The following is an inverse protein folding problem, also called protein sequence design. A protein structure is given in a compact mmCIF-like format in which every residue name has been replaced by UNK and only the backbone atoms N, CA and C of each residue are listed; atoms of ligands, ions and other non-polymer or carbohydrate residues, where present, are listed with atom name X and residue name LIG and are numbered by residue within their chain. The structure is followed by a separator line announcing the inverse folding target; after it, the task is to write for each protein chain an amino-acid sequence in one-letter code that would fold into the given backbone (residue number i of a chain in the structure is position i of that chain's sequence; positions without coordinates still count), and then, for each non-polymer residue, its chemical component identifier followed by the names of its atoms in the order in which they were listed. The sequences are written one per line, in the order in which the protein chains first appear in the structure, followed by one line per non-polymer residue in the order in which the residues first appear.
data_IF_938145291319
#
_entry.id   IF_938145291319
#
_cell.length_a   1.000
_cell.length_b   1.000
_cell.length_c   1.000
_cell.angle_alpha   90.00
_cell.angle_beta   90.00
_cell.angle_gamma   90.00
#
_symmetry.space_group_name_H-M   'P 1'
#
loop_
_entity.id
_entity.type
_entity.pdbx_description
1 polymer ?
#
# COMPACT_ATOMS: atom_id res chain seq x y z
N UNK A 1 -2.47 7.96 -21.94
CA UNK A 1 -2.15 7.74 -19.90
C UNK A 1 -3.61 7.86 -19.18
N UNK A 2 -3.92 6.54 -18.57
CA UNK A 2 -5.53 6.53 -17.86
C UNK A 2 -4.91 8.05 -16.77
N UNK A 3 -6.41 8.26 -16.68
CA UNK A 3 -6.64 9.63 -15.36
C UNK A 3 -7.11 8.40 -14.29
N UNK A 4 -7.36 7.30 -14.47
CA UNK A 4 -8.13 6.93 -13.48
C UNK A 4 -7.48 7.01 -11.91
N UNK A 5 -5.77 6.19 -12.19
CA UNK A 5 -5.26 6.02 -11.16
C UNK A 5 -5.25 7.70 -10.33
N UNK A 6 -4.64 8.70 -11.28
CA UNK A 6 -4.41 9.70 -10.58
C UNK A 6 -6.11 10.08 -9.39
N UNK A 7 -6.72 9.94 -10.36
CA UNK A 7 -8.13 10.22 -9.68
C UNK A 7 -8.35 9.79 -8.43
N UNK A 8 -7.83 8.40 -8.01
CA UNK A 8 -7.92 7.52 -6.65
C UNK A 8 -6.74 7.94 -5.78
N UNK A 9 -5.89 8.53 -6.80
CA UNK A 9 -4.96 8.90 -4.95
C UNK A 9 -5.64 10.29 -4.47
N UNK A 10 -5.73 10.45 -3.48
CA UNK A 10 -6.34 11.34 -2.28
C UNK A 10 -4.95 11.81 -1.19
N UNK A 11 -5.07 13.07 -1.41
CA UNK A 11 -3.82 13.60 -0.90
C UNK A 11 -4.67 13.73 0.70
N UNK A 12 -4.33 13.35 1.50
CA UNK A 12 -4.56 13.17 3.23
C UNK A 12 -4.92 14.53 3.86
N UNK A 13 -5.34 15.18 4.58
CA UNK A 13 -5.75 15.95 5.42
C UNK A 13 -4.93 16.05 6.25
N UNK A 14 -3.87 17.42 6.72
CA UNK A 14 -3.22 17.54 7.75
C UNK A 14 -3.24 16.97 8.87
N UNK A 15 -4.76 17.28 9.15
CA UNK A 15 -5.57 17.05 10.76
C UNK A 15 -5.30 15.76 10.95
N UNK A 16 -5.77 15.07 10.01
CA UNK A 16 -6.06 13.41 10.02
C UNK A 16 -4.59 12.76 10.06
N UNK A 17 -3.69 12.96 9.89
CA UNK A 17 -2.57 12.93 9.42
C UNK A 17 -1.90 12.95 11.22
N UNK A 18 -1.74 14.15 11.44
CA UNK A 18 -1.83 14.79 13.08
C UNK A 18 -2.33 13.96 14.24
N UNK A 19 -3.69 13.92 14.11
CA UNK A 19 -4.75 13.01 14.89
C UNK A 19 -3.97 10.87 14.56
N UNK A 20 -3.88 10.37 13.26
CA UNK A 20 -3.08 9.36 13.28
C UNK A 20 -1.74 9.31 13.81
N UNK A 21 -0.79 9.72 13.22
CA UNK A 21 0.53 9.98 14.23
C UNK A 21 0.62 9.71 16.00
N UNK A 22 -0.12 10.76 16.11
CA UNK A 22 -0.22 10.37 17.53
C UNK A 22 -0.43 9.57 18.30
N UNK A 23 -1.77 8.49 17.52
CA UNK A 23 -2.21 7.53 17.89
C UNK A 23 -1.17 6.26 17.66
N UNK A 24 -0.66 6.10 16.59
CA UNK A 24 0.89 5.31 15.92
C UNK A 24 1.78 5.25 16.94
N UNK A 25 2.16 6.51 17.25
CA UNK A 25 3.30 6.52 18.16
C UNK A 25 3.14 6.31 19.87
N UNK A 26 1.90 6.45 20.13
CA UNK A 26 1.52 5.78 21.33
C UNK A 26 1.09 3.90 21.15
N UNK A 27 0.85 3.66 19.98
CA UNK A 27 0.64 2.02 20.02
C UNK A 27 1.87 1.61 19.75
N UNK A 28 3.05 2.10 19.27
CA UNK A 28 4.42 2.23 18.95
C UNK A 28 5.56 1.43 20.74
N UNK A 29 4.77 2.93 21.49
CA UNK A 29 5.72 3.25 22.71
C UNK A 29 4.89 1.87 23.88
N UNK A 30 3.24 2.01 23.68
CA UNK A 30 2.45 0.95 24.44
C UNK A 30 2.96 -0.72 23.63
N UNK A 31 3.43 -0.83 22.74
CA UNK A 31 3.64 -2.18 22.24
C UNK A 31 5.53 -2.36 23.31
N UNK A 32 6.18 -1.58 22.88
CA UNK A 32 7.52 -1.51 23.36
C UNK A 32 7.46 -1.95 25.27
N UNK A 33 6.06 -0.91 25.97
CA UNK A 33 5.89 -1.40 27.30
C UNK A 33 5.05 -2.51 27.60
N UNK A 34 5.15 -3.34 27.02
CA UNK A 34 4.18 -4.71 26.73
C UNK A 34 2.69 -3.95 27.13
N UNK A 35 2.23 -2.99 27.03
CA UNK A 35 0.44 -2.49 27.45
C UNK A 35 -0.42 -3.13 26.45
N UNK A 36 -1.82 -2.73 26.74
CA UNK A 36 -2.19 -3.17 25.87
C UNK A 36 -2.93 -2.15 25.04
N UNK A 37 -2.83 -2.41 23.60
CA UNK A 37 -3.23 -1.44 22.50
C UNK A 37 -4.00 -1.21 21.89
N UNK A 38 -5.48 -2.19 21.92
CA UNK A 38 -6.72 -2.83 21.10
C UNK A 38 -7.60 -1.51 21.12
N UNK A 39 -7.42 -0.52 22.00
CA UNK A 39 -8.40 0.39 21.58
C UNK A 39 -7.73 1.59 20.92
N UNK A 40 -6.46 1.97 20.99
CA UNK A 40 -5.92 2.47 20.04
C UNK A 40 -6.24 2.35 18.60
N UNK A 41 -5.77 0.86 18.33
CA UNK A 41 -5.55 0.36 17.23
C UNK A 41 -6.96 0.43 16.14
N UNK A 42 -8.45 0.16 17.35
CA UNK A 42 -9.45 0.23 16.77
C UNK A 42 -9.99 1.95 16.22
N UNK A 43 -9.51 2.59 17.15
CA UNK A 43 -9.52 4.11 17.00
C UNK A 43 -8.61 4.51 15.30
N UNK A 44 -7.46 4.28 15.26
CA UNK A 44 -6.83 4.20 14.15
C UNK A 44 -7.21 3.78 12.57
N UNK A 45 -8.33 2.34 13.22
CA UNK A 45 -9.19 1.67 12.17
C UNK A 45 -10.14 2.68 11.65
N UNK A 46 -10.59 3.38 12.74
CA UNK A 46 -11.55 4.00 12.36
C UNK A 46 -11.79 5.71 11.58
N UNK A 47 -10.35 6.07 11.79
CA UNK A 47 -9.67 7.32 11.37
C UNK A 47 -9.44 6.81 10.00
N UNK A 48 -8.79 5.20 9.33
CA UNK A 48 -7.91 5.04 8.57
C UNK A 48 -9.21 4.55 7.49
N UNK A 49 -10.66 4.58 7.87
CA UNK A 49 -11.75 3.91 7.18
C UNK A 49 -11.58 2.64 7.11
N UNK A 50 -11.39 1.85 8.14
CA UNK A 50 -11.11 0.65 8.21
C UNK A 50 -10.75 -0.79 7.46
N UNK A 51 -9.13 -0.28 7.50
CA UNK A 51 -7.91 -0.99 7.39
C UNK A 51 -7.56 -2.15 7.85
N UNK A 52 -8.02 -2.76 8.75
CA UNK A 52 -8.24 -3.54 9.53
C UNK A 52 -6.56 -4.18 10.41
N UNK A 53 -5.77 -2.86 10.51
CA UNK A 53 -4.78 -2.58 11.59
C UNK A 53 -4.51 -3.92 12.56
N UNK A 54 -3.22 -4.62 13.09
CA UNK A 54 -3.61 -5.41 13.72
C UNK A 54 -1.97 -4.83 14.88
N UNK A 55 -1.95 -5.21 15.91
CA UNK A 55 -0.69 -5.06 16.67
C UNK A 55 0.77 -5.51 15.56
N UNK A 56 0.52 -6.39 15.23
CA UNK A 56 1.61 -6.96 14.22
C UNK A 56 1.87 -5.91 13.35
N UNK A 57 1.09 -5.13 13.00
CA UNK A 57 1.21 -4.37 11.74
C UNK A 57 2.47 -2.99 12.34
N UNK A 58 2.51 -2.45 13.20
CA UNK A 58 3.18 -1.47 13.91
C UNK A 58 4.75 -2.19 14.59
N UNK A 59 4.68 -3.51 14.87
CA UNK A 59 5.96 -3.80 15.03
C UNK A 59 6.88 -4.12 13.73
N UNK A 60 6.21 -3.87 12.42
CA UNK A 60 7.62 -3.60 11.67
C UNK A 60 7.47 -2.34 10.94
N UNK A 61 7.28 -1.29 11.81
CA UNK A 61 7.28 0.03 11.43
C UNK A 61 9.10 0.34 11.42
N UNK A 62 9.49 -0.11 12.98
CA UNK A 62 10.73 -0.05 12.78
C UNK A 62 11.91 -0.75 11.81
N UNK A 63 11.33 -1.19 11.00
CA UNK A 63 12.13 -1.72 9.69
C UNK A 63 12.22 -1.49 8.52
N UNK A 64 10.98 -0.53 8.24
CA UNK A 64 10.71 0.19 6.95
C UNK A 64 9.99 1.39 6.94
N UNK A 65 9.53 2.51 7.37
CA UNK A 65 9.14 3.60 7.64
C UNK A 65 9.17 4.28 8.94
N UNK A 66 8.85 5.57 8.97
CA UNK A 66 8.68 6.21 10.10
C UNK A 66 7.09 6.54 10.85
N UNK A 67 6.95 6.39 11.96
CA UNK A 67 5.17 6.69 12.29
C UNK A 67 4.15 7.54 11.27
N UNK A 68 5.07 9.05 11.17
CA UNK A 68 4.82 9.98 9.80
C UNK A 68 4.33 9.21 8.61
N UNK A 69 5.22 8.74 8.23
CA UNK A 69 4.87 8.29 6.75
C UNK A 69 3.70 7.52 6.94
N UNK A 70 3.74 6.58 7.76
CA UNK A 70 2.48 5.37 8.00
C UNK A 70 1.33 6.09 8.60
N UNK A 71 1.34 6.77 9.18
CA UNK A 71 0.40 8.17 9.56
C UNK A 71 -0.99 8.56 8.28
N UNK A 72 0.79 9.47 7.29
CA UNK A 72 0.03 9.62 5.94
C UNK A 72 -0.20 8.80 5.07
N UNK A 73 0.04 7.24 5.00
CA UNK A 73 -0.23 6.08 4.12
C UNK A 73 -1.98 5.87 4.69
N UNK A 74 -2.22 5.68 6.42
CA UNK A 74 -3.34 5.15 6.94
C UNK A 74 -4.10 6.36 6.54
N UNK A 75 -3.79 7.89 6.05
CA UNK A 75 -4.89 8.60 6.11
C UNK A 75 -5.47 8.71 4.33
N UNK A 76 -4.63 7.97 3.66
CA UNK A 76 -5.09 7.91 2.00
C UNK A 76 -6.18 7.05 2.54
N UNK A 77 -6.42 6.44 2.96
CA UNK A 77 -7.57 5.24 3.49
C UNK A 77 -7.38 3.97 2.70
N UNK A 78 -8.23 3.21 2.31
CA UNK A 78 -7.93 1.40 2.02
C UNK A 78 -7.91 1.74 0.47
N UNK A 79 -6.70 0.77 0.08
CA UNK A 79 -6.59 1.40 -1.19
C UNK A 79 -7.76 0.42 -1.91
N UNK A 80 -7.61 1.12 -2.78
CA UNK A 80 -9.38 0.63 -3.90
C UNK A 80 -9.07 -0.39 -4.61
N UNK A 81 -10.05 -1.37 -4.92
CA UNK A 81 -9.66 -2.39 -5.85
C UNK A 81 -10.22 -2.02 -7.23
N UNK A 82 -9.36 -1.81 -7.94
CA UNK A 82 -9.47 -1.49 -9.85
C UNK A 82 -9.90 -2.52 -10.52
N UNK A 83 -11.06 -2.78 -10.23
CA UNK A 83 -11.53 -3.83 -11.36
C UNK A 83 -11.35 -3.97 -12.88
N UNK A 84 -10.99 -5.07 -13.32
CA UNK A 84 -10.49 -5.03 -15.26
C UNK A 84 -9.13 -3.58 -15.36
N UNK A 85 -8.49 -3.89 -14.63
CA UNK A 85 -7.26 -2.97 -14.99
C UNK A 85 -6.89 -3.35 -15.71
N UNK A 86 -6.30 -2.70 -16.55
CA UNK A 86 -5.48 -2.33 -17.98
C UNK A 86 -4.47 -2.19 -18.11
N UNK A 87 -3.72 -2.42 -19.25
CA UNK A 87 -2.01 -2.08 -19.27
C UNK A 87 -1.74 -0.58 -18.67
N UNK A 88 -2.61 0.15 -19.22
CA UNK A 88 -2.45 1.79 -18.80
C UNK A 88 -2.79 2.05 -17.05
N UNK A 89 -3.72 1.62 -16.51
CA UNK A 89 -3.87 1.80 -15.35
C UNK A 89 -2.27 1.26 -14.74
N UNK A 90 -1.91 -0.01 -15.46
CA UNK A 90 -0.32 -0.61 -14.28
C UNK A 90 0.61 0.06 -14.26
N UNK A 91 0.91 0.95 -15.68
CA UNK A 91 1.80 1.70 -16.44
C UNK A 91 1.65 3.10 -15.40
N UNK A 92 0.65 3.33 -15.01
CA UNK A 92 0.63 4.50 -14.14
C UNK A 92 1.15 4.56 -12.61
N UNK A 93 0.77 3.17 -12.30
CA UNK A 93 0.94 2.32 -10.79
C UNK A 93 2.47 2.11 -10.53
N UNK A 94 3.11 1.90 -12.00
CA UNK A 94 4.27 1.34 -11.83
C UNK A 94 5.10 2.95 -11.98
N UNK A 95 4.48 3.99 -12.74
CA UNK A 95 5.28 4.93 -12.92
C UNK A 95 5.37 5.95 -11.55
N UNK A 96 4.34 6.12 -11.11
CA UNK A 96 4.03 6.80 -9.52
C UNK A 96 4.90 5.73 -8.50
N UNK A 97 4.78 4.64 -8.47
CA UNK A 97 5.70 3.81 -7.52
C UNK A 97 7.45 4.00 -7.75
N UNK A 98 8.17 4.11 -9.16
CA UNK A 98 9.01 4.36 -9.30
C UNK A 98 10.10 5.98 -9.11
N UNK A 99 8.61 6.96 -8.87
CA UNK A 99 8.43 8.34 -9.43
C UNK A 99 8.44 9.28 -8.44
N UNK A 100 7.74 8.59 -7.14
CA UNK A 100 7.25 9.67 -6.23
C UNK A 100 7.50 9.06 -5.13
N UNK A 101 7.62 9.95 -4.03
CA UNK A 101 7.91 9.96 -2.57
C UNK A 101 6.94 8.72 -1.68
N UNK A 102 7.63 8.46 -0.81
CA UNK A 102 5.90 8.51 -0.02
C UNK A 102 5.58 9.41 0.67
N UNK A 103 3.98 8.70 0.93
CA UNK A 103 3.23 7.31 0.89
C UNK A 103 2.84 6.89 -0.21
N UNK A 104 2.84 7.83 -1.52
CA UNK A 104 2.43 7.49 -2.72
C UNK A 104 3.05 6.60 -3.37
N UNK A 105 4.01 5.98 -3.25
CA UNK A 105 4.86 4.59 -3.86
C UNK A 105 4.00 3.14 -3.37
N UNK A 106 3.78 3.46 -1.74
CA UNK A 106 3.55 2.30 -1.31
C UNK A 106 1.64 1.96 -1.33
N UNK A 107 1.13 3.59 -1.33
CA UNK A 107 -0.25 3.63 -1.71
C UNK A 107 -0.98 3.02 -3.13
N UNK A 108 0.32 3.00 -4.40
CA UNK A 108 -0.06 2.36 -5.65
C UNK A 108 0.58 0.57 -5.68
N UNK A 109 1.49 0.58 -4.83
CA UNK A 109 1.87 -0.78 -4.69
C UNK A 109 0.81 -1.62 -4.20
N UNK A 110 0.14 -1.20 -3.40
CA UNK A 110 -1.32 -1.83 -2.79
C UNK A 110 -2.24 -1.50 -3.60
N UNK A 111 -2.41 -1.28 -3.97
CA UNK A 111 -3.94 -1.02 -5.42
C UNK A 111 -3.52 -1.77 -6.56
N UNK A 112 -2.16 -2.09 -6.82
CA UNK A 112 -1.60 -3.39 -7.42
C UNK A 112 -1.96 -4.67 -7.03
N UNK A 113 -1.58 -4.62 -5.45
CA UNK A 113 -1.59 -6.04 -5.21
C UNK A 113 -2.55 -6.20 -4.47
N UNK A 114 -3.69 -5.50 -4.55
CA UNK A 114 -5.28 -5.90 -4.04
C UNK A 114 -5.73 -5.88 -5.49
N UNK A 115 -5.85 -5.53 -6.25
CA UNK A 115 -6.42 -5.30 -7.46
C UNK A 115 -6.36 -6.88 -8.29
N UNK A 116 -4.67 -7.31 -8.75
CA UNK A 116 -4.41 -8.26 -8.39
C UNK A 116 -3.54 -9.71 -7.73
N UNK A 117 -4.70 -10.03 -7.25
CA UNK A 117 -4.19 -10.57 -5.67
C UNK A 117 -3.14 -11.98 -5.98
N UNK A 118 -3.15 -12.26 -7.20
CA UNK A 118 -2.79 -13.77 -7.70
C UNK A 118 -1.04 -13.69 -8.04
N UNK A 119 -0.61 -11.99 -8.82
CA UNK A 119 0.37 -12.06 -8.99
C UNK A 119 1.23 -11.27 -8.12
N UNK A 120 2.84 -11.79 -7.88
CA UNK A 120 3.76 -11.49 -7.05
C UNK A 120 4.24 -10.29 -7.61
N UNK A 121 3.41 -9.22 -7.08
CA UNK A 121 3.90 -7.87 -7.48
C UNK A 121 5.31 -6.81 -7.03
N UNK A 122 5.24 -7.44 -6.32
CA UNK A 122 6.74 -7.35 -5.00
C UNK A 122 8.05 -7.82 -5.66
N UNK A 123 7.80 -9.15 -5.80
CA UNK A 123 8.66 -9.91 -6.40
C UNK A 123 9.22 -8.91 -8.35
N UNK A 124 8.50 -9.16 -8.74
CA UNK A 124 8.10 -8.48 -10.04
C UNK A 124 8.88 -7.23 -10.40
N UNK A 125 8.46 -6.19 -9.34
CA UNK A 125 8.89 -4.93 -9.15
C UNK A 125 10.42 -4.73 -8.88
N UNK A 126 10.58 -5.66 -7.16
CA UNK A 126 11.66 -5.33 -6.65
C UNK A 126 12.63 -6.51 -6.86
N UNK A 127 12.79 -7.70 -6.69
CA UNK A 127 13.34 -9.08 -7.21
C UNK A 127 14.13 -9.31 -8.45
N UNK A 128 14.61 -8.01 -9.25
CA UNK A 128 15.28 -8.34 -10.88
C UNK A 128 16.40 -8.28 -10.85
N UNK A 129 17.18 -8.71 -11.50
CA UNK A 129 18.48 -8.17 -12.25
C UNK A 129 18.61 -6.98 -13.20
N UNK A 130 17.76 -6.70 -13.93
CA UNK A 130 17.40 -5.93 -14.91
C UNK A 130 16.45 -4.76 -14.74
N UNK A 131 16.42 -3.69 -15.49
CA UNK A 131 15.11 -2.80 -15.47
C UNK A 131 14.87 -2.09 -15.90
N UNK A 132 13.54 -3.27 -16.66
CA UNK A 132 12.88 -2.65 -17.98
C UNK A 132 11.99 -1.56 -17.38
N UNK A 133 11.49 -1.26 -18.21
CA UNK A 133 10.19 0.58 -18.67
C UNK A 133 8.60 -0.27 -17.57
N UNK A 134 8.62 0.54 -17.85
CA UNK A 134 6.85 0.46 -16.83
C UNK A 134 5.42 -0.55 -17.78
N UNK A 135 6.50 0.07 -19.24
CA UNK A 135 5.51 -1.15 -20.40
C UNK A 135 5.76 -2.50 -20.07
N UNK A 136 6.98 -2.65 -19.93
CA UNK A 136 7.30 -3.74 -20.22
C UNK A 136 6.96 -4.83 -19.28
N UNK A 137 7.55 -4.00 -17.73
CA UNK A 137 6.75 -4.77 -16.51
C UNK A 137 5.37 -5.07 -16.46
N UNK A 138 4.08 -3.77 -16.90
CA UNK A 138 2.95 -3.75 -17.02
C UNK A 138 2.12 -4.93 -17.90
N UNK A 139 3.10 -5.18 -18.91
CA UNK A 139 3.07 -6.91 -19.88
C UNK A 139 3.01 -7.93 -18.97
N UNK A 140 3.96 -7.89 -18.19
CA UNK A 140 4.59 -9.15 -17.64
C UNK A 140 3.31 -9.82 -16.33
N UNK A 141 3.13 -8.09 -15.50
CA UNK A 141 2.05 -8.16 -15.03
C UNK A 141 0.84 -8.81 -15.49
N UNK A 142 0.30 -8.32 -16.19
CA UNK A 142 -0.63 -9.15 -16.67
C UNK A 142 -0.85 -10.19 -17.14
N UNK A 143 0.39 -10.68 -17.94
CA UNK A 143 0.15 -12.06 -18.41
C UNK A 143 0.61 -12.97 -17.24
N UNK A 144 1.18 -12.63 -16.23
CA UNK A 144 0.61 -13.36 -14.73
C UNK A 144 -0.33 -13.41 -14.24
N UNK A 145 -1.08 -12.46 -14.59
CA UNK A 145 -2.57 -12.19 -14.10
C UNK A 145 -3.38 -12.93 -14.69
N UNK A 146 -3.52 -12.86 -16.01
CA UNK A 146 -4.57 -13.68 -16.88
C UNK A 146 -3.98 -15.53 -17.05
N UNK A 147 -2.73 -15.67 -16.12
CA UNK A 147 -2.11 -17.12 -16.28
C UNK A 147 -3.01 -17.66 -15.17
N UNK A 148 -4.12 -19.10 -15.47
CA UNK A 148 -4.72 -18.95 -14.30
C UNK A 148 -3.72 -19.97 -13.07
N UNK A 149 -3.70 -20.24 -12.33
CA UNK A 149 -3.10 -20.67 -10.85
C UNK A 149 -3.48 -22.21 -11.34
N UNK A 150 -2.21 -22.92 -12.01
CA UNK A 150 -2.47 -24.46 -12.10
C UNK A 150 -1.61 -25.05 -11.04
N UNK A 151 -2.32 -24.66 -9.88
CA UNK A 151 -1.87 -25.73 -8.50
C UNK A 151 -1.95 -27.01 -9.57
N UNK A 152 -1.09 -27.69 -9.46
CA UNK A 152 -0.57 -28.99 -9.62
C UNK A 152 -0.49 -29.61 -8.33
N UNK A 153 -1.69 -30.52 -7.76
CA UNK A 153 -1.44 -31.05 -6.45
C UNK A 153 -1.22 -32.11 -6.78
#
# INVERSE_FOLDING_TARGET
MSERIQRLLNKPDGGLVNALEGLISQVVTDIDEGRDTAAQIDDINKLSGGQDFVSGTFFTLYSWTSEREFAELAAMGPPPHVVDMDQSDVVQCLYIIRSAEEPLASFCLSILQRSLPNVPITDIIFDREDDPDEAELAEEILSKAATPNIICL
#
